data_IF_503194237614
#
_entry.id   IF_503194237614
#
_cell.length_a   1.000
_cell.length_b   1.000
_cell.length_c   1.000
_cell.angle_alpha   90.00
_cell.angle_beta   90.00
_cell.angle_gamma   90.00
#
_symmetry.space_group_name_H-M   'P 1'
#
loop_
_entity.id
_entity.type
_entity.pdbx_description
1 polymer ?
#
# COMPACT_ATOMS: atom_id res chain seq x y z
N UNK A 1 -38.47 -5.05 -31.41
CA UNK A 1 -37.72 -6.07 -30.82
C UNK A 1 -36.79 -4.37 -29.65
N UNK A 2 -37.31 -4.61 -28.57
CA UNK A 2 -36.47 -3.50 -27.46
C UNK A 2 -35.12 -4.07 -27.51
N UNK A 3 -33.80 -3.79 -28.08
CA UNK A 3 -32.52 -4.41 -27.47
C UNK A 3 -31.84 -3.70 -26.31
N UNK A 4 -32.02 -4.72 -25.04
CA UNK A 4 -31.37 -4.46 -24.17
C UNK A 4 -30.11 -4.06 -23.87
N UNK A 5 -29.79 -2.82 -23.81
CA UNK A 5 -28.55 -2.20 -23.66
C UNK A 5 -27.72 -2.98 -22.54
N UNK A 6 -26.80 -3.66 -22.69
CA UNK A 6 -25.80 -4.27 -21.94
C UNK A 6 -24.91 -2.91 -21.06
N UNK A 7 -25.69 -2.48 -19.82
CA UNK A 7 -24.82 -1.99 -18.49
C UNK A 7 -23.72 -2.59 -18.50
N UNK A 8 -22.70 -1.88 -18.84
CA UNK A 8 -21.28 -2.20 -18.66
C UNK A 8 -21.39 -2.12 -17.13
N UNK A 9 -20.47 -2.96 -16.31
CA UNK A 9 -20.08 -3.51 -14.96
C UNK A 9 -19.15 -2.18 -15.08
N UNK A 10 -19.12 -1.51 -14.20
CA UNK A 10 -18.20 -0.49 -13.91
C UNK A 10 -17.18 -0.90 -13.32
N UNK A 11 -16.14 -1.17 -14.13
CA UNK A 11 -14.42 -1.91 -13.62
C UNK A 11 -14.24 -0.98 -11.44
N UNK A 12 -13.69 -1.72 -11.20
CA UNK A 12 -12.60 -0.91 -10.14
C UNK A 12 -12.42 0.36 -10.31
N UNK A 13 -12.89 1.18 -9.25
CA UNK A 13 -12.74 2.88 -9.22
C UNK A 13 -11.37 2.94 -8.90
N UNK A 14 -10.69 3.13 -10.25
CA UNK A 14 -9.16 3.31 -10.07
C UNK A 14 -8.97 5.04 -9.84
N UNK A 15 -8.03 5.01 -8.55
CA UNK A 15 -7.80 6.43 -8.36
C UNK A 15 -6.92 7.14 -9.25
N UNK A 16 -7.52 8.55 -9.49
CA UNK A 16 -7.11 9.15 -10.47
C UNK A 16 -5.45 9.56 -10.08
N UNK A 17 -4.54 9.33 -11.13
CA UNK A 17 -2.64 9.60 -11.57
C UNK A 17 -3.22 11.08 -11.27
N UNK A 18 -2.04 11.50 -10.78
CA UNK A 18 -1.95 12.74 -10.17
C UNK A 18 -1.13 13.40 -9.86
N UNK A 19 -0.09 14.45 -11.56
CA UNK A 19 1.26 14.70 -11.07
C UNK A 19 1.59 16.14 -10.26
N UNK A 20 2.52 16.20 -9.56
CA UNK A 20 2.96 17.50 -9.21
C UNK A 20 4.96 17.01 -8.70
N UNK A 21 5.33 18.24 -8.93
CA UNK A 21 6.84 18.46 -8.62
C UNK A 21 7.61 17.00 -9.40
N UNK A 22 6.93 16.90 -10.63
CA UNK A 22 7.85 15.46 -11.45
C UNK A 22 7.32 14.27 -10.95
N UNK A 23 6.96 14.26 -10.25
CA UNK A 23 6.57 12.80 -9.09
C UNK A 23 4.99 12.95 -9.69
N UNK A 24 4.54 11.12 -10.02
CA UNK A 24 3.12 10.88 -10.63
C UNK A 24 3.14 10.13 -9.21
N UNK A 25 1.87 10.91 -8.79
CA UNK A 25 0.88 10.14 -7.67
C UNK A 25 -0.06 9.41 -7.96
N UNK A 26 -0.12 8.35 -7.63
CA UNK A 26 -1.27 7.35 -7.56
C UNK A 26 -2.98 7.77 -6.78
N UNK A 27 -2.84 8.81 -6.17
CA UNK A 27 -3.94 9.47 -5.70
C UNK A 27 -4.02 10.63 -5.29
N UNK A 28 -4.56 11.55 -5.38
CA UNK A 28 -5.05 13.12 -4.66
C UNK A 28 -4.64 13.22 -3.30
N UNK A 29 -4.64 11.93 -2.09
CA UNK A 29 -4.23 12.26 -0.96
C UNK A 29 -3.21 11.86 -0.67
N UNK A 30 -2.18 11.01 -2.13
CA UNK A 30 -0.73 10.97 -1.29
C UNK A 30 -0.09 12.59 -2.09
N UNK A 31 -0.25 12.74 -2.77
CA UNK A 31 -0.19 14.33 -3.49
C UNK A 31 -0.29 15.51 -2.30
N UNK A 32 -1.61 15.34 -1.61
CA UNK A 32 -1.57 16.61 -0.49
C UNK A 32 -0.78 16.04 0.69
N UNK A 33 -0.86 14.71 0.86
CA UNK A 33 0.55 14.25 2.31
C UNK A 33 2.00 14.97 1.48
N UNK A 34 1.92 14.98 0.27
CA UNK A 34 3.74 15.20 -0.34
C UNK A 34 3.83 16.63 -0.25
N UNK A 35 2.70 17.30 -0.12
CA UNK A 35 3.30 18.88 -0.23
C UNK A 35 2.87 19.80 0.85
N UNK A 36 1.98 18.85 1.99
CA UNK A 36 2.27 19.11 3.27
C UNK A 36 3.16 18.75 4.02
N UNK A 37 3.89 17.44 3.62
CA UNK A 37 5.25 17.26 4.25
C UNK A 37 6.53 18.32 3.72
N UNK A 38 6.60 18.85 2.24
CA UNK A 38 7.59 19.41 1.32
C UNK A 38 7.10 21.02 2.40
N UNK A 39 6.12 21.55 2.51
CA UNK A 39 6.00 22.69 3.22
C UNK A 39 6.20 22.89 4.79
N UNK A 40 6.04 21.89 5.29
CA UNK A 40 6.74 21.74 6.20
C UNK A 40 8.50 21.63 6.24
N UNK A 41 8.62 21.26 5.51
CA UNK A 41 10.85 21.23 5.66
C UNK A 41 10.79 19.14 5.57
N UNK A 42 10.05 18.71 5.85
CA UNK A 42 10.08 17.30 6.13
C UNK A 42 10.80 16.92 5.04
N UNK A 43 11.83 16.04 5.41
CA UNK A 43 12.27 15.25 4.12
C UNK A 43 11.56 13.46 3.93
N UNK A 44 11.08 13.29 2.65
CA UNK A 44 10.88 12.21 2.88
C UNK A 44 11.04 11.67 1.13
N UNK A 45 11.04 10.49 1.39
CA UNK A 45 11.58 9.52 -0.35
C UNK A 45 10.06 9.01 -0.75
N UNK A 46 9.38 9.66 -2.06
CA UNK A 46 8.04 8.66 -2.09
C UNK A 46 8.58 7.19 -2.65
N UNK A 47 7.60 6.29 -2.69
CA UNK A 47 8.45 5.03 -3.30
C UNK A 47 9.77 4.44 -3.05
N UNK A 48 10.11 5.31 -1.99
CA UNK A 48 11.49 4.84 -1.39
C UNK A 48 12.16 3.98 -1.19
N UNK A 49 11.67 2.53 -0.76
CA UNK A 49 11.98 1.30 -0.56
C UNK A 49 10.81 0.41 -0.55
N UNK A 50 11.03 -1.21 -0.80
CA UNK A 50 9.98 -2.27 -1.00
C UNK A 50 11.00 -3.27 0.04
N UNK A 51 9.56 -3.60 0.83
CA UNK A 51 9.78 -4.48 2.11
C UNK A 51 9.58 -5.74 1.41
N UNK A 52 9.76 -6.29 1.81
CA UNK A 52 9.60 -8.11 1.81
C UNK A 52 8.89 -8.80 2.90
N UNK A 53 7.50 -8.74 3.02
CA UNK A 53 6.47 -9.20 4.05
C UNK A 53 6.62 -10.97 4.61
N UNK A 54 6.77 -11.43 3.32
CA UNK A 54 6.80 -12.38 3.72
C UNK A 54 7.53 -13.04 2.22
N UNK A 55 8.87 -14.14 2.78
CA UNK A 55 10.21 -14.60 1.58
C UNK A 55 9.17 -15.28 0.63
N UNK A 56 9.42 -15.37 -0.33
CA UNK A 56 9.34 -16.82 -1.57
C UNK A 56 9.55 -18.17 -0.92
N UNK A 57 8.85 -19.16 -0.94
CA UNK A 57 9.08 -20.42 -0.83
C UNK A 57 8.79 -21.81 -1.73
N UNK A 58 9.22 -22.63 -1.72
CA UNK A 58 8.60 -23.46 -2.74
C UNK A 58 6.80 -24.36 -1.78
N UNK A 59 5.79 -24.97 -2.14
CA UNK A 59 5.13 -25.29 -1.98
C UNK A 59 4.93 -26.39 -2.28
N UNK A 60 5.69 -27.77 -1.36
CA UNK A 60 6.18 -29.02 -2.22
C UNK A 60 4.85 -30.17 -1.73
N UNK A 61 3.81 -29.46 -1.24
CA UNK A 61 2.52 -30.22 -1.07
C UNK A 61 1.75 -30.33 -2.26
N UNK A 62 0.50 -31.48 -2.36
CA UNK A 62 -0.69 -30.90 -3.05
C UNK A 62 -1.50 -30.32 -2.68
N UNK A 63 -2.41 -29.22 -3.69
CA UNK A 63 -3.14 -28.68 -3.37
C UNK A 63 -4.27 -28.30 -4.42
N UNK A 64 -5.49 -28.92 -4.32
CA UNK A 64 -6.49 -28.99 -5.09
C UNK A 64 -7.08 -27.94 -5.04
N UNK A 65 -7.25 -26.71 -6.47
CA UNK A 65 -7.75 -25.50 -6.40
C UNK A 65 -8.20 -25.11 -7.92
N UNK A 66 -8.41 -24.25 -8.33
CA UNK A 66 -8.71 -23.74 -9.29
C UNK A 66 -7.54 -22.71 -9.22
N UNK A 67 -7.32 -22.06 -10.45
CA UNK A 67 -6.52 -20.81 -10.96
C UNK A 67 -6.87 -19.93 -9.73
N UNK A 68 -5.94 -18.62 -9.28
CA UNK A 68 -6.44 -17.95 -8.27
C UNK A 68 -7.63 -16.96 -8.65
N UNK A 69 -7.56 -16.66 -10.34
CA UNK A 69 -8.92 -15.83 -10.99
C UNK A 69 -10.11 -16.37 -11.17
N UNK A 70 -9.67 -17.70 -10.40
CA UNK A 70 -11.39 -18.58 -10.19
C UNK A 70 -11.79 -19.54 -11.29
N UNK A 71 -10.58 -19.21 -12.38
CA UNK A 71 -11.50 -19.48 -14.16
C UNK A 71 -10.28 -21.05 -13.93
N UNK A 72 -10.28 -22.14 -14.66
CA UNK A 72 -9.65 -23.27 -15.44
C UNK A 72 -10.36 -24.65 -14.22
N UNK A 73 -9.88 -25.88 -14.55
CA UNK A 73 -10.26 -26.77 -13.76
C UNK A 73 -9.57 -26.97 -12.22
N UNK A 74 -10.49 -27.60 -11.19
CA UNK A 74 -10.00 -27.96 -10.02
C UNK A 74 -9.30 -29.47 -10.16
N UNK A 75 -7.82 -29.17 -10.33
CA UNK A 75 -7.19 -30.34 -10.07
C UNK A 75 -5.74 -29.61 -9.09
N UNK A 76 -4.79 -30.83 -9.21
CA UNK A 76 -3.79 -30.19 -8.20
C UNK A 76 -2.83 -29.19 -9.03
N UNK A 77 -2.71 -28.10 -7.75
CA UNK A 77 -1.54 -27.23 -8.87
C UNK A 77 -0.32 -26.91 -7.75
N UNK A 78 0.22 -28.37 -6.82
CA UNK A 78 1.04 -28.21 -5.88
C UNK A 78 1.69 -28.29 -6.30
N UNK A 79 3.10 -28.80 -5.64
CA UNK A 79 4.76 -28.27 -5.93
C UNK A 79 5.07 -27.22 -7.19
N UNK A 80 4.46 -25.71 -6.44
CA UNK A 80 4.77 -24.68 -7.42
C UNK A 80 5.60 -23.80 -6.08
N UNK A 81 6.72 -22.73 -7.00
CA UNK A 81 7.26 -21.82 -6.26
C UNK A 81 6.24 -20.98 -6.08
N UNK A 82 6.02 -20.24 -4.55
CA UNK A 82 5.55 -19.46 -4.37
C UNK A 82 6.21 -18.18 -4.09
N UNK A 83 5.72 -17.06 -4.93
CA UNK A 83 6.21 -15.89 -4.83
C UNK A 83 6.08 -14.62 -3.46
N UNK A 84 7.25 -14.27 -2.96
CA UNK A 84 7.36 -13.34 -2.05
C UNK A 84 5.68 -12.45 -2.20
N UNK A 85 5.27 -11.90 -0.71
CA UNK A 85 4.80 -11.15 -0.40
C UNK A 85 5.54 -9.86 -0.52
N UNK A 86 5.56 -8.34 -1.41
CA UNK A 86 6.07 -7.46 -0.89
C UNK A 86 5.03 -5.98 -0.56
N UNK A 87 5.51 -4.91 -0.09
CA UNK A 87 5.21 -3.68 0.17
C UNK A 87 6.09 -2.75 -0.18
N UNK A 88 5.42 -1.50 -1.05
CA UNK A 88 5.90 -0.23 -0.81
C UNK A 88 5.01 0.70 -0.26
N UNK A 89 5.30 1.38 1.08
CA UNK A 89 4.91 2.37 1.66
C UNK A 89 4.99 3.59 0.35
N UNK A 90 3.75 4.67 1.11
CA UNK A 90 3.71 6.02 0.10
C UNK A 90 5.22 6.54 0.46
N UNK A 91 5.51 6.67 1.88
CA UNK A 91 6.19 7.79 1.98
C UNK A 91 7.48 7.46 3.11
N UNK A 92 8.79 7.57 3.21
CA UNK A 92 9.70 6.94 3.98
C UNK A 92 10.73 7.91 4.59
N UNK A 93 10.03 8.53 5.50
CA UNK A 93 11.28 9.29 6.78
C UNK A 93 12.46 8.76 7.04
N UNK A 94 13.19 10.12 8.10
CA UNK A 94 14.63 9.28 8.86
C UNK A 94 13.55 8.31 9.84
N UNK A 95 12.61 8.54 11.00
CA UNK A 95 12.32 7.38 11.75
C UNK A 95 10.72 7.45 11.48
N UNK A 96 10.25 7.67 10.51
CA UNK A 96 8.62 7.33 10.17
C UNK A 96 8.28 7.05 9.03
N UNK A 97 7.49 6.41 8.60
CA UNK A 97 6.64 6.10 7.56
C UNK A 97 5.25 6.25 7.30
N UNK A 98 4.84 6.82 6.23
CA UNK A 98 3.69 7.17 6.04
C UNK A 98 2.99 6.56 4.99
N UNK A 99 1.82 5.74 5.07
CA UNK A 99 1.05 5.28 3.95
C UNK A 99 -0.20 5.72 3.77
N UNK A 100 -0.51 6.75 2.63
CA UNK A 100 -1.76 6.89 2.76
C UNK A 100 -3.33 6.21 2.08
N UNK A 101 -4.11 6.14 3.34
CA UNK A 101 -5.04 5.10 2.62
C UNK A 101 -6.63 5.68 2.76
N UNK A 102 -7.01 6.30 1.60
CA UNK A 102 -8.20 7.20 2.00
C UNK A 102 -9.32 5.87 1.90
N UNK A 103 -9.25 4.55 0.93
CA UNK A 103 -10.37 3.13 1.18
C UNK A 103 -9.16 2.10 1.11
N UNK A 104 -9.51 1.41 2.08
CA UNK A 104 -8.47 0.02 2.07
C UNK A 104 -9.61 -1.26 1.20
N UNK A 105 -8.14 -1.99 0.26
CA UNK A 105 -8.33 -2.96 -0.49
C UNK A 105 -8.37 -4.21 0.61
N UNK A 106 -9.02 -5.10 0.24
CA UNK A 106 -9.11 -6.11 0.81
C UNK A 106 -7.62 -6.73 1.59
N UNK A 107 -6.94 -6.98 0.92
CA UNK A 107 -5.80 -7.01 0.84
C UNK A 107 -4.84 -6.78 2.05
N UNK A 108 -5.51 -5.03 1.94
CA UNK A 108 -4.38 -4.06 2.66
C UNK A 108 -4.02 -4.36 4.14
N UNK A 109 -5.35 -4.69 4.65
CA UNK A 109 -5.16 -4.85 6.21
C UNK A 109 -3.88 -5.82 6.38
N UNK A 110 -3.97 -7.40 5.64
CA UNK A 110 -3.12 -8.12 5.98
C UNK A 110 -1.30 -7.82 5.83
N UNK A 111 -1.39 -6.97 4.91
CA UNK A 111 -0.27 -6.42 4.22
C UNK A 111 0.11 -5.42 5.01
N UNK A 112 -0.65 -4.78 5.95
CA UNK A 112 -0.39 -3.85 7.35
C UNK A 112 -0.21 -4.62 8.38
N UNK A 113 -0.48 -5.48 8.61
CA UNK A 113 -0.16 -6.35 9.82
C UNK A 113 0.73 -6.91 10.00
N UNK A 114 1.32 -7.69 8.53
CA UNK A 114 2.63 -8.03 8.28
C UNK A 114 3.83 -7.19 8.40
N UNK A 115 3.36 -5.65 7.73
CA UNK A 115 4.57 -4.96 7.94
C UNK A 115 4.77 -3.96 9.09
N UNK A 116 4.17 -4.09 10.26
CA UNK A 116 4.02 -3.96 11.45
C UNK A 116 4.19 -4.78 11.96
N UNK A 117 4.82 -5.85 12.02
CA UNK A 117 5.51 -7.31 12.32
C UNK A 117 6.91 -7.02 12.37
N UNK A 118 7.51 -6.93 10.96
CA UNK A 118 8.41 -6.52 10.43
C UNK A 118 9.38 -5.23 10.62
N UNK A 119 8.26 -4.37 10.73
CA UNK A 119 9.13 -3.09 11.37
C UNK A 119 9.46 -3.07 12.82
N UNK A 120 8.87 -4.13 14.09
CA UNK A 120 8.79 -4.21 15.14
C UNK A 120 10.12 -5.23 15.50
N UNK A 121 9.99 -5.79 14.47
CA UNK A 121 11.37 -7.03 14.76
C UNK A 121 12.71 -6.60 13.92
N UNK A 122 12.80 -5.52 12.40
CA UNK A 122 13.96 -5.15 12.36
C UNK A 122 14.15 -3.36 11.92
N UNK A 123 12.99 -2.79 12.28
CA UNK A 123 13.11 -1.56 12.72
C UNK A 123 12.72 -0.79 14.29
N UNK A 124 13.19 -1.53 15.03
CA UNK A 124 12.41 -0.92 16.21
C UNK A 124 12.59 0.41 16.37
N UNK A 125 11.75 1.49 17.05
CA UNK A 125 11.90 3.01 16.89
C UNK A 125 11.42 3.69 15.87
N UNK A 126 11.08 3.13 14.67
CA UNK A 126 10.15 3.60 13.35
C UNK A 126 8.40 3.72 14.24
N UNK A 127 8.11 5.40 13.59
CA UNK A 127 6.32 5.24 13.84
C UNK A 127 5.73 5.02 12.49
N UNK A 128 4.43 4.24 12.44
CA UNK A 128 3.83 3.95 11.38
C UNK A 128 2.82 5.68 11.45
N UNK A 129 2.38 5.96 10.36
CA UNK A 129 1.28 7.06 10.01
C UNK A 129 0.50 6.18 8.86
N UNK A 130 -0.67 6.28 9.31
CA UNK A 130 -1.86 5.87 8.26
C UNK A 130 -2.67 6.67 8.24
N UNK A 131 -2.67 8.11 7.17
CA UNK A 131 -3.79 8.94 7.80
C UNK A 131 -4.63 8.72 6.34
N UNK A 132 -6.00 9.05 6.38
CA UNK A 132 -7.30 8.65 5.71
C UNK A 132 -7.79 9.76 4.85
N UNK A 133 -7.05 11.06 5.40
CA UNK A 133 -8.16 12.25 4.64
C UNK A 133 -7.11 13.38 5.03
N UNK A 134 -7.29 14.40 4.51
CA UNK A 134 -6.55 15.72 5.07
C UNK A 134 -6.30 16.05 6.13
N UNK A 135 -7.63 16.16 6.87
CA UNK A 135 -6.97 16.86 8.56
C UNK A 135 -6.31 15.10 8.84
N UNK A 136 -6.34 14.58 9.02
CA UNK A 136 -5.11 13.26 9.42
C UNK A 136 -4.04 13.73 8.71
N UNK A 137 -3.11 14.17 7.75
CA UNK A 137 -2.13 14.19 6.63
C UNK A 137 -1.97 15.56 7.82
N UNK A 138 -2.56 16.56 7.76
CA UNK A 138 -2.14 18.00 8.97
C UNK A 138 -1.89 17.52 10.35
N UNK A 139 -2.69 16.32 10.73
CA UNK A 139 -1.84 15.87 12.02
C UNK A 139 -0.91 15.29 12.12
N UNK A 140 -0.39 14.19 10.89
CA UNK A 140 0.61 13.58 10.67
C UNK A 140 1.63 14.45 11.19
N UNK A 141 1.67 15.79 9.98
CA UNK A 141 2.66 16.59 9.59
C UNK A 141 3.14 17.52 11.18
N UNK A 142 1.86 17.36 12.04
CA UNK A 142 2.36 18.43 13.64
C UNK A 142 2.61 16.77 14.05
N UNK A 143 2.34 15.82 14.49
CA UNK A 143 3.03 14.90 15.40
C UNK A 143 4.20 14.53 14.69
N UNK A 144 5.08 14.89 13.39
CA UNK A 144 6.19 14.81 13.31
C UNK A 144 6.97 15.82 13.54
N UNK A 145 6.49 16.98 13.60
CA UNK A 145 7.22 18.23 13.78
C UNK A 145 7.66 18.36 15.44
N UNK A 146 6.27 17.28 16.33
CA UNK A 146 6.57 17.53 17.54
C UNK A 146 7.52 16.51 18.39
N UNK A 147 7.43 15.47 17.66
CA UNK A 147 8.57 15.08 17.57
C UNK A 147 10.27 15.70 17.39
N UNK A 148 10.28 16.48 16.24
CA UNK A 148 11.95 16.52 16.12
C UNK A 148 12.28 18.18 17.03
N UNK A 149 11.21 18.42 17.66
CA UNK A 149 11.28 19.72 18.53
C UNK A 149 11.49 18.84 20.41
N UNK A 150 11.72 18.11 20.49
CA UNK A 150 11.83 17.04 21.39
C UNK A 150 13.38 16.65 21.78
#
# INVERSE_FOLDING_TARGET
MAIKRRTRKKGPVRANKVSYDGIDFASGLEKYMYMALKQAKIRVKYEGETFVLLNGFHFENQVYERQANGKGDYKNRGCKRILPIKYTPDFIGDDFIIETKGRANESFPMRWKLFKRLIVEQFPGITLYKPQNHKECDETVKLILGKQKG
#
